data_IF_123532833110
#
_entry.id   IF_123532833110
#
_cell.length_a   1.000
_cell.length_b   1.000
_cell.length_c   1.000
_cell.angle_alpha   90.00
_cell.angle_beta   90.00
_cell.angle_gamma   90.00
#
_symmetry.space_group_name_H-M   'P 1'
#
loop_
_entity.id
_entity.type
_entity.pdbx_description
1 polymer ?
#
# COMPACT_ATOMS: atom_id res chain seq x y z
N UNK A 1 5.44 -1.23 -11.53
CA UNK A 1 5.48 -0.50 -12.64
C UNK A 1 5.00 -1.01 -13.67
N UNK A 2 4.47 -0.21 -14.47
CA UNK A 2 4.05 -0.75 -15.82
C UNK A 2 4.63 0.30 -17.16
N UNK A 3 5.27 -0.22 -17.73
CA UNK A 3 5.81 0.30 -19.44
C UNK A 3 5.21 0.55 -20.69
N UNK A 4 5.25 1.50 -21.26
CA UNK A 4 5.01 0.82 -22.86
C UNK A 4 5.54 -0.30 -23.36
N UNK A 5 4.98 -0.71 -24.14
CA UNK A 5 5.49 -2.18 -24.91
C UNK A 5 7.45 -2.22 -25.34
N UNK A 6 7.50 -0.78 -26.16
CA UNK A 6 8.81 -0.74 -26.47
C UNK A 6 9.91 -0.51 -25.11
N UNK A 7 9.93 -0.40 -23.85
CA UNK A 7 10.72 -0.59 -22.75
C UNK A 7 10.36 -1.76 -22.55
N UNK A 8 11.79 -2.62 -22.72
CA UNK A 8 12.14 -3.90 -21.67
C UNK A 8 13.17 -4.15 -20.76
N UNK A 9 13.87 -2.85 -20.44
CA UNK A 9 14.46 -3.12 -19.41
C UNK A 9 14.54 -1.63 -18.63
N UNK A 10 14.98 -1.33 -17.20
CA UNK A 10 14.89 -0.57 -16.29
C UNK A 10 15.44 0.85 -17.06
N UNK A 11 16.87 0.74 -17.92
CA UNK A 11 17.63 1.68 -18.01
C UNK A 11 16.97 2.47 -18.93
N UNK A 12 16.26 1.69 -19.88
CA UNK A 12 15.22 2.52 -21.13
C UNK A 12 14.61 3.44 -20.80
N UNK A 13 14.25 3.92 -19.41
CA UNK A 13 13.62 4.81 -18.90
C UNK A 13 13.73 6.47 -18.62
N UNK A 14 15.61 6.13 -19.23
CA UNK A 14 15.62 7.69 -19.38
C UNK A 14 15.87 8.35 -20.32
N UNK A 15 15.36 9.56 -20.20
CA UNK A 15 14.52 10.48 -21.07
C UNK A 15 13.46 10.38 -21.59
N UNK A 16 12.24 9.10 -20.77
CA UNK A 16 11.26 9.06 -20.63
C UNK A 16 10.35 9.56 -20.29
N UNK A 17 8.60 9.68 -20.29
CA UNK A 17 7.70 10.36 -19.66
C UNK A 17 6.89 9.38 -18.57
N UNK A 18 7.25 9.67 -17.46
CA UNK A 18 5.94 8.59 -16.33
C UNK A 18 5.07 9.39 -15.67
N UNK A 19 3.82 8.82 -15.94
CA UNK A 19 2.77 9.86 -15.00
C UNK A 19 2.98 9.52 -13.67
N UNK A 20 2.77 10.21 -12.60
CA UNK A 20 3.18 9.97 -10.61
C UNK A 20 1.91 10.98 -10.22
N UNK A 21 1.50 10.75 -9.44
CA UNK A 21 -0.01 11.26 -8.93
C UNK A 21 0.13 12.55 -8.49
N UNK A 22 1.66 13.01 -7.69
CA UNK A 22 2.26 14.38 -7.22
C UNK A 22 3.57 14.33 -6.75
N UNK A 23 4.24 15.58 -6.93
CA UNK A 23 5.76 15.02 -6.78
C UNK A 23 6.05 14.47 -4.95
N UNK A 24 4.99 14.55 -3.81
CA UNK A 24 5.54 14.40 -2.58
C UNK A 24 4.36 12.82 -2.37
N UNK A 25 4.04 12.00 -3.43
CA UNK A 25 2.47 11.40 -2.96
C UNK A 25 3.50 9.34 -2.99
N UNK A 26 3.42 8.90 -2.21
CA UNK A 26 3.85 7.60 -2.28
C UNK A 26 3.93 6.69 -3.21
N UNK A 27 3.54 6.75 -4.28
CA UNK A 27 3.52 6.28 -5.71
C UNK A 27 4.67 6.86 -6.03
N UNK A 28 5.03 8.17 -5.78
CA UNK A 28 6.23 8.83 -6.39
C UNK A 28 7.69 8.27 -5.62
N UNK A 29 7.31 8.45 -4.52
CA UNK A 29 8.81 8.08 -3.75
C UNK A 29 9.14 6.84 -3.84
N UNK A 30 8.14 5.89 -3.94
CA UNK A 30 8.19 4.18 -4.58
C UNK A 30 8.97 4.49 -5.52
N UNK A 31 8.56 5.40 -6.57
CA UNK A 31 8.60 5.21 -7.78
C UNK A 31 10.25 5.75 -8.33
N UNK A 32 10.41 6.60 -6.89
CA UNK A 32 12.33 7.37 -7.28
C UNK A 32 13.29 6.32 -6.65
N UNK A 33 12.97 5.31 -5.37
CA UNK A 33 13.06 4.26 -4.90
C UNK A 33 13.90 3.19 -5.62
N UNK A 34 12.69 2.92 -6.71
CA UNK A 34 13.04 1.92 -7.69
C UNK A 34 13.90 2.44 -8.54
N UNK A 35 13.62 3.48 -9.11
CA UNK A 35 14.83 4.16 -9.99
C UNK A 35 16.22 3.69 -9.54
N UNK A 36 16.48 4.24 -8.08
CA UNK A 36 17.59 4.36 -7.34
C UNK A 36 18.51 2.51 -7.06
N UNK A 37 17.40 2.05 -6.45
CA UNK A 37 17.83 0.53 -6.30
C UNK A 37 18.29 0.05 -7.61
N UNK A 38 17.35 0.08 -8.62
CA UNK A 38 17.97 -0.55 -10.04
C UNK A 38 18.87 0.68 -10.99
N UNK A 39 20.01 1.41 -10.24
CA UNK A 39 20.56 2.19 -11.17
C UNK A 39 20.34 3.40 -12.21
N UNK A 40 19.31 3.91 -11.67
CA UNK A 40 18.88 4.54 -12.91
C UNK A 40 18.72 5.77 -11.79
N UNK A 41 19.54 7.15 -12.66
CA UNK A 41 19.09 8.47 -12.27
C UNK A 41 17.24 9.22 -11.88
N UNK A 42 17.36 9.52 -10.91
CA UNK A 42 15.80 9.83 -11.16
C UNK A 42 15.45 11.19 -12.21
N UNK A 43 16.48 11.72 -12.16
CA UNK A 43 16.73 13.33 -12.60
C UNK A 43 16.37 13.06 -14.15
N UNK A 44 17.12 12.18 -14.64
CA UNK A 44 16.66 11.52 -15.95
C UNK A 44 15.63 10.76 -16.52
N UNK A 45 14.61 10.96 -15.55
CA UNK A 45 12.96 10.95 -16.05
C UNK A 45 12.18 12.04 -16.21
N UNK A 46 11.09 12.04 -16.94
CA UNK A 46 10.12 13.45 -16.98
C UNK A 46 9.34 13.13 -16.39
N UNK A 47 9.05 13.34 -15.10
CA UNK A 47 8.10 12.93 -14.11
C UNK A 47 6.50 14.08 -14.65
N UNK A 48 5.59 13.28 -14.96
CA UNK A 48 4.05 14.31 -14.95
C UNK A 48 3.45 14.18 -13.60
N UNK A 49 3.32 15.04 -13.14
CA UNK A 49 1.60 14.90 -12.15
C UNK A 49 0.54 14.48 -12.84
N UNK A 50 -0.28 13.71 -12.77
CA UNK A 50 -1.70 13.47 -13.41
C UNK A 50 -2.27 13.26 -11.92
N UNK A 51 -2.37 13.16 -11.08
CA UNK A 51 -3.34 12.67 -10.00
C UNK A 51 -3.62 11.21 -10.24
N UNK A 52 -4.98 10.73 -10.21
CA UNK A 52 -5.87 9.99 -9.49
C UNK A 52 -4.91 8.56 -10.60
N UNK A 53 -5.00 7.65 -10.01
CA UNK A 53 -4.64 6.05 -10.46
C UNK A 53 -5.50 5.98 -11.84
N UNK A 54 -6.20 6.57 -12.17
CA UNK A 54 -7.25 6.08 -13.47
C UNK A 54 -6.98 6.91 -14.66
N UNK A 55 -6.93 8.13 -14.31
CA UNK A 55 -6.05 9.06 -15.14
C UNK A 55 -4.60 8.53 -15.72
N UNK A 56 -3.87 8.22 -14.62
CA UNK A 56 -2.62 7.75 -15.02
C UNK A 56 -2.15 6.70 -16.14
N UNK A 57 -3.63 5.76 -15.18
CA UNK A 57 -3.93 4.27 -16.44
C UNK A 57 -4.21 4.74 -17.79
N UNK A 58 -4.77 5.88 -18.04
CA UNK A 58 -5.57 6.03 -19.17
C UNK A 58 -4.49 6.84 -19.98
N UNK A 59 -3.62 7.86 -19.21
CA UNK A 59 -2.38 8.41 -20.05
C UNK A 59 -1.55 7.24 -20.59
N UNK A 60 -1.30 6.26 -19.71
CA UNK A 60 -0.57 5.10 -20.29
C UNK A 60 -0.68 4.56 -21.95
N UNK A 61 -2.60 4.03 -21.51
CA UNK A 61 -2.79 3.29 -22.88
C UNK A 61 -3.07 4.21 -23.79
N UNK A 62 -2.90 5.07 -23.67
CA UNK A 62 -3.33 6.27 -24.83
C UNK A 62 -1.68 6.61 -25.62
N UNK A 63 -0.60 6.49 -24.90
CA UNK A 63 1.26 6.61 -24.92
C UNK A 63 1.40 7.76 -24.86
N UNK A 64 0.89 8.70 -24.41
CA UNK A 64 0.64 10.22 -23.45
C UNK A 64 1.94 10.46 -22.68
N UNK A 65 2.21 8.73 -21.91
CA UNK A 65 3.13 8.49 -21.12
C UNK A 65 3.88 7.23 -21.19
N UNK A 66 5.05 7.08 -20.93
CA UNK A 66 6.00 6.06 -21.62
C UNK A 66 5.76 4.85 -20.17
N UNK A 67 5.29 5.56 -19.20
CA UNK A 67 5.49 4.29 -17.76
C UNK A 67 4.49 5.47 -16.46
N UNK A 68 3.76 3.88 -15.90
CA UNK A 68 3.61 4.74 -14.12
C UNK A 68 3.12 3.92 -13.27
N UNK A 69 3.64 4.19 -12.17
CA UNK A 69 2.64 3.35 -11.24
C UNK A 69 1.38 2.98 -11.09
N UNK A 70 1.11 1.87 -10.93
CA UNK A 70 -0.17 1.35 -10.49
C UNK A 70 -0.72 0.29 -10.05
N UNK A 71 -2.07 0.01 -9.64
CA UNK A 71 -2.52 -1.72 -9.14
C UNK A 71 -1.97 -2.59 -10.11
N UNK A 72 -1.80 -3.86 -9.21
CA UNK A 72 -1.67 -4.95 -9.91
C UNK A 72 -3.11 -5.30 -10.95
N UNK A 73 -4.30 -5.02 -10.58
CA UNK A 73 -5.28 -5.11 -11.39
C UNK A 73 -5.47 -4.31 -12.33
N UNK A 74 -5.13 -2.98 -12.49
CA UNK A 74 -5.00 -2.12 -13.65
C UNK A 74 -3.59 -2.66 -14.40
N UNK A 75 -2.60 -3.08 -14.11
CA UNK A 75 -1.20 -3.48 -14.43
C UNK A 75 -1.44 -5.10 -15.18
N UNK A 76 -2.31 -5.96 -14.84
CA UNK A 76 -3.06 -6.98 -15.29
C UNK A 76 -4.13 -6.57 -17.03
N UNK A 77 -4.40 -5.49 -16.62
CA UNK A 77 -5.11 -5.02 -17.87
C UNK A 77 -4.41 -4.43 -18.83
N UNK A 78 -3.35 -3.42 -18.45
CA UNK A 78 -2.24 -3.17 -19.21
C UNK A 78 -1.74 -4.25 -19.83
N UNK A 79 -1.20 -5.44 -18.78
CA UNK A 79 -0.58 -6.61 -19.71
C UNK A 79 -0.75 -7.43 -20.72
N UNK A 80 -2.21 -7.26 -20.51
CA UNK A 80 -3.47 -7.72 -21.30
C UNK A 80 -3.95 -6.96 -22.83
N UNK A 81 -3.13 -5.64 -22.92
CA UNK A 81 -3.02 -5.03 -24.18
C UNK A 81 -1.88 -4.56 -24.69
N UNK A 82 -0.71 -5.79 -23.96
CA UNK A 82 0.65 -5.81 -24.85
C UNK A 82 1.83 -4.62 -23.73
N UNK A 83 1.14 -4.47 -22.65
CA UNK A 83 2.66 -3.47 -22.10
C UNK A 83 2.73 -4.41 -21.15
N UNK A 84 3.91 -4.01 -20.44
CA UNK A 84 4.82 -4.85 -19.22
C UNK A 84 4.96 -3.98 -18.02
N UNK A 85 4.55 -5.42 -16.95
CA UNK A 85 4.89 -5.24 -16.12
C UNK A 85 6.29 -5.29 -15.61
N UNK A 86 7.60 -4.13 -15.62
CA UNK A 86 8.43 -3.87 -15.80
C UNK A 86 9.08 -4.45 -14.02
N UNK A 87 8.62 -3.56 -13.30
CA UNK A 87 9.21 -3.43 -11.78
C UNK A 87 7.71 -3.62 -11.06
N UNK A 88 7.80 -5.13 -10.20
CA UNK A 88 7.09 -5.19 -8.58
C UNK A 88 7.29 -4.42 -7.33
N UNK A 89 6.91 -3.44 -7.00
CA UNK A 89 7.07 -2.35 -6.12
C UNK A 89 7.23 -3.75 -4.59
N UNK A 90 6.47 -4.57 -4.63
CA UNK A 90 6.38 -5.59 -3.76
C UNK A 90 8.03 -6.14 -3.18
N UNK A 91 8.10 -6.14 -4.90
CA UNK A 91 9.74 -7.15 -4.14
C UNK A 91 11.12 -6.16 -3.54
N UNK A 92 10.49 -4.62 -3.25
CA UNK A 92 11.65 -3.70 -3.25
C UNK A 92 11.23 -2.96 -1.39
N UNK A 93 9.74 -2.95 -1.20
CA UNK A 93 9.11 -2.32 -0.40
C UNK A 93 8.62 -3.41 0.64
N UNK A 94 9.39 -4.04 1.78
CA UNK A 94 8.76 -4.48 2.57
C UNK A 94 8.03 -3.52 3.69
N UNK A 95 8.18 -2.42 3.62
CA UNK A 95 7.81 -1.61 5.37
C UNK A 95 7.10 -0.62 5.07
N UNK A 96 6.33 -0.45 4.01
CA UNK A 96 5.02 0.19 3.82
C UNK A 96 4.22 -0.35 4.22
N UNK A 97 3.43 -0.20 5.28
CA UNK A 97 2.33 -0.46 6.02
C UNK A 97 1.12 -0.01 6.14
N UNK A 98 -0.04 0.01 5.52
CA UNK A 98 -1.52 1.03 5.54
C UNK A 98 -1.64 0.91 7.32
N UNK A 99 -1.79 2.05 7.62
CA UNK A 99 -2.68 2.63 9.15
C UNK A 99 -3.66 3.13 9.09
N UNK A 100 -3.99 2.65 10.28
CA UNK A 100 -5.59 3.65 11.00
C UNK A 100 -5.25 4.65 11.35
N UNK A 101 -5.57 5.95 11.01
CA UNK A 101 -5.06 7.14 11.57
C UNK A 101 -6.28 8.00 12.06
N UNK A 102 -6.31 8.65 13.31
CA UNK A 102 -7.28 9.58 13.77
C UNK A 102 -6.46 10.73 14.46
N UNK A 103 -7.17 11.48 14.90
CA UNK A 103 -6.28 12.93 15.74
C UNK A 103 -7.03 12.18 17.30
N UNK A 104 -5.63 13.22 18.09
CA UNK A 104 -6.07 13.28 19.41
C UNK A 104 -6.96 13.80 19.68
N UNK A 105 -7.54 14.41 19.20
CA UNK A 105 -9.12 14.73 19.87
C UNK A 105 -10.12 13.94 19.72
N UNK A 106 -10.16 13.26 18.61
CA UNK A 106 -10.90 12.05 18.57
C UNK A 106 -10.58 10.68 19.76
N UNK A 107 -9.62 10.12 19.82
CA UNK A 107 -9.12 9.81 20.68
C UNK A 107 -9.70 9.81 22.23
N UNK A 108 -9.76 10.93 22.61
CA UNK A 108 -9.66 12.09 24.02
C UNK A 108 -11.43 11.40 24.14
N UNK A 109 -11.55 12.18 23.07
CA UNK A 109 -13.41 12.96 22.94
C UNK A 109 -14.15 11.47 22.50
N UNK A 110 -14.28 10.70 21.93
CA UNK A 110 -15.02 9.20 21.83
C UNK A 110 -14.05 8.21 21.81
N UNK A 111 -13.14 7.75 22.89
CA UNK A 111 -12.54 6.70 23.11
C UNK A 111 -13.28 5.42 22.65
N UNK A 112 -14.15 5.02 22.62
CA UNK A 112 -15.43 3.76 22.66
C UNK A 112 -15.53 3.78 21.10
N UNK A 113 -16.14 4.99 20.57
CA UNK A 113 -15.92 5.04 19.11
C UNK A 113 -14.73 4.33 18.06
N UNK A 114 -13.68 5.06 18.57
CA UNK A 114 -12.22 4.53 18.12
C UNK A 114 -12.19 3.12 18.53
N UNK A 115 -12.71 2.54 19.30
CA UNK A 115 -12.35 1.41 19.76
C UNK A 115 -13.20 0.41 19.39
N UNK A 116 -14.31 0.92 18.72
CA UNK A 116 -15.70 -0.31 18.07
C UNK A 116 -14.63 0.17 16.16
N UNK A 117 -13.85 1.06 16.00
CA UNK A 117 -13.52 0.90 14.87
C UNK A 117 -12.42 0.22 14.43
N UNK A 118 -11.31 0.01 15.36
CA UNK A 118 -10.56 -1.05 15.51
C UNK A 118 -10.50 -2.16 15.92
N UNK A 119 -11.40 -2.59 16.41
CA UNK A 119 -11.90 -4.05 16.40
C UNK A 119 -12.66 -4.11 15.21
N UNK A 120 -13.40 -3.31 14.84
CA UNK A 120 -14.19 -4.11 12.89
C UNK A 120 -12.74 -4.05 12.22
N UNK A 121 -12.18 -3.38 11.89
CA UNK A 121 -10.84 -3.51 11.51
C UNK A 121 -9.90 -4.39 11.74
N UNK A 122 -9.49 -4.75 12.94
CA UNK A 122 -9.09 -6.30 13.20
C UNK A 122 -9.72 -6.97 12.82
N UNK A 123 -11.11 -7.29 13.25
CA UNK A 123 -11.40 -8.41 12.61
C UNK A 123 -11.73 -8.51 11.27
N UNK A 124 -11.50 -7.91 10.72
CA UNK A 124 -11.54 -7.48 8.91
C UNK A 124 -10.04 -7.84 8.46
N UNK A 125 -9.36 -7.58 9.42
CA UNK A 125 -7.83 -8.22 8.53
C UNK A 125 -7.70 -9.41 9.29
N UNK A 126 -8.36 -10.09 10.28
CA UNK A 126 -7.83 -11.29 10.46
C UNK A 126 -9.01 -12.31 9.79
N UNK A 127 -10.11 -11.87 9.19
CA UNK A 127 -10.46 -12.03 8.61
C UNK A 127 -9.99 -12.31 7.38
N UNK A 128 -9.33 -11.24 6.64
CA UNK A 128 -8.65 -11.47 5.10
C UNK A 128 -7.27 -12.63 5.21
N UNK A 129 -6.45 -12.60 6.40
CA UNK A 129 -5.70 -13.46 6.51
C UNK A 129 -5.87 -15.01 6.79
N UNK A 130 -7.10 -15.43 7.20
CA UNK A 130 -7.37 -16.91 8.14
C UNK A 130 -8.68 -17.36 7.44
N UNK A 131 -9.37 -16.41 6.39
CA UNK A 131 -10.06 -16.73 4.93
C UNK A 131 -9.83 -16.90 3.89
N UNK A 132 -8.78 -17.44 3.18
CA UNK A 132 -8.37 -17.39 1.95
C UNK A 132 -9.57 -17.19 0.89
N UNK A 133 -10.33 -17.94 0.64
CA UNK A 133 -11.57 -18.41 -0.32
C UNK A 133 -11.99 -16.74 -0.46
N UNK A 134 -12.77 -16.33 0.90
CA UNK A 134 -13.72 -15.14 0.96
C UNK A 134 -12.79 -14.35 0.90
N UNK A 135 -11.56 -13.94 1.02
CA UNK A 135 -10.57 -12.74 1.05
C UNK A 135 -10.32 -12.58 -0.79
N UNK A 136 -10.17 -13.97 -1.31
CA UNK A 136 -9.86 -13.73 -2.93
C UNK A 136 -11.24 -13.23 -3.29
N UNK A 137 -12.68 -13.43 -3.22
CA UNK A 137 -13.77 -12.85 -3.33
C UNK A 137 -13.92 -11.15 -3.00
N UNK A 138 -13.47 -11.14 -1.90
CA UNK A 138 -13.30 -9.53 -1.87
C UNK A 138 -12.15 -8.88 -2.55
N UNK A 139 -10.99 -9.27 -2.88
CA UNK A 139 -9.73 -9.12 -3.82
C UNK A 139 -10.34 -8.58 -5.31
N UNK A 140 -11.13 -9.79 -5.49
CA UNK A 140 -11.91 -9.99 -6.84
C UNK A 140 -12.45 -8.19 -7.45
N UNK A 141 -13.25 -8.26 -6.67
CA UNK A 141 -14.37 -7.07 -6.48
C UNK A 141 -13.28 -5.93 -6.23
N UNK A 142 -12.28 -5.49 -5.18
CA UNK A 142 -11.55 -4.57 -5.02
C UNK A 142 -10.51 -3.94 -6.63
N UNK A 143 -10.29 -4.95 -6.90
CA UNK A 143 -9.14 -5.09 -8.34
C UNK A 143 -9.93 -5.34 -9.22
N UNK A 144 -11.41 -5.39 -9.60
CA UNK A 144 -11.53 -5.83 -10.71
C UNK A 144 -11.35 -7.16 -11.47
N UNK A 145 -11.08 -8.15 -10.30
CA UNK A 145 -10.27 -9.05 -11.24
C UNK A 145 -11.44 -10.43 -11.56
N UNK A 146 -11.31 -11.01 -12.34
CA UNK A 146 -12.37 -11.75 -12.86
C UNK A 146 -12.08 -13.69 -12.47
N UNK A 147 -11.20 -13.36 -12.79
CA UNK A 147 -10.19 -15.14 -12.35
C UNK A 147 -10.11 -15.11 -10.62
N UNK A 148 -10.56 -16.06 -10.31
CA UNK A 148 -10.79 -16.58 -8.25
C UNK A 148 -9.16 -17.04 -8.35
N UNK A 149 -8.49 -17.74 -9.04
CA UNK A 149 -7.19 -18.40 -8.96
C UNK A 149 -6.18 -16.87 -8.67
N UNK A 150 -6.36 -16.28 -9.97
CA UNK A 150 -5.79 -15.06 -10.29
C UNK A 150 -5.80 -14.15 -8.50
N UNK A 151 -7.05 -14.31 -8.16
CA UNK A 151 -7.47 -13.43 -7.03
C UNK A 151 -6.66 -14.20 -6.07
N UNK A 152 -7.21 -15.36 -5.53
CA UNK A 152 -6.02 -16.16 -4.59
C UNK A 152 -4.51 -16.14 -4.84
N UNK A 153 -3.99 -16.06 -5.90
CA UNK A 153 -2.23 -15.92 -6.18
C UNK A 153 -2.37 -14.22 -5.07
N UNK A 154 -2.83 -13.78 -5.78
CA UNK A 154 -2.48 -12.04 -4.82
C UNK A 154 -2.92 -12.15 -3.83
N UNK A 155 -4.07 -12.94 -2.83
CA UNK A 155 -3.59 -12.76 -1.86
C UNK A 155 -2.72 -13.63 -1.26
N UNK A 156 -2.51 -14.58 -1.54
CA UNK A 156 -1.36 -15.37 -1.55
C UNK A 156 0.18 -15.28 -0.49
N UNK A 157 0.48 -14.04 -2.08
CA UNK A 157 1.63 -13.25 -2.41
C UNK A 157 1.51 -12.02 -1.21
N UNK A 158 0.24 -11.42 -0.84
CA UNK A 158 0.13 -10.63 0.01
C UNK A 158 0.53 -11.09 1.53
N UNK A 159 -0.49 -12.56 1.63
CA UNK A 159 -0.52 -13.06 3.28
C UNK A 159 0.80 -13.64 3.26
N UNK A 160 1.69 -13.76 2.53
CA UNK A 160 3.16 -14.35 1.98
C UNK A 160 3.95 -13.05 3.31
N UNK A 161 4.00 -12.04 2.49
CA UNK A 161 4.60 -10.69 2.76
C UNK A 161 4.12 -10.20 4.14
N UNK A 162 3.34 -10.65 4.81
CA UNK A 162 2.87 -9.80 5.94
C UNK A 162 3.43 -10.59 7.39
N UNK A 163 4.40 -10.53 7.93
CA UNK A 163 4.40 -10.55 9.41
C UNK A 163 2.83 -10.86 10.21
N UNK A 164 3.84 -11.77 10.78
CA UNK A 164 2.62 -12.80 12.02
C UNK A 164 2.13 -11.39 12.87
N UNK A 165 2.36 -10.50 13.23
CA UNK A 165 2.09 -9.01 14.18
C UNK A 165 1.48 -8.59 13.47
N UNK A 166 1.91 -8.51 11.95
CA UNK A 166 1.04 -7.31 11.09
C UNK A 166 -0.63 -8.04 10.99
N UNK A 167 -0.24 -9.21 10.55
CA UNK A 167 -1.45 -10.30 10.59
C UNK A 167 -2.42 -9.73 11.58
N UNK A 168 -2.17 -9.93 13.04
CA UNK A 168 -3.30 -8.75 13.96
C UNK A 168 -3.40 -7.56 14.54
N UNK A 169 -2.65 -7.07 13.62
CA UNK A 169 -2.65 -5.50 13.78
C UNK A 169 -1.64 -5.01 14.40
N UNK A 170 -0.69 -5.52 14.17
CA UNK A 170 0.32 -4.43 15.17
C UNK A 170 1.62 -4.55 14.23
N UNK A 171 2.84 -3.78 14.94
CA UNK A 171 4.20 -4.04 14.05
C UNK A 171 5.37 -3.86 14.97
N UNK A 172 6.47 -4.37 14.52
CA UNK A 172 7.59 -4.36 15.39
C UNK A 172 7.72 -2.68 15.49
N UNK A 173 9.17 -3.01 16.85
CA UNK A 173 9.69 -1.37 17.23
C UNK A 173 10.43 -0.60 16.20
N UNK A 174 11.09 -1.65 15.00
CA UNK A 174 11.92 -1.96 13.67
C UNK A 174 10.97 -1.04 12.68
N UNK A 175 10.08 -1.67 12.39
CA UNK A 175 8.84 -1.26 11.10
C UNK A 175 8.30 0.71 11.95
N UNK A 176 8.03 -0.11 13.03
CA UNK A 176 6.96 1.52 13.64
C UNK A 176 8.44 2.37 13.21
N UNK A 177 9.70 2.29 13.50
CA UNK A 177 10.90 3.29 13.48
C UNK A 177 11.28 3.62 12.02
N UNK A 178 11.41 2.65 11.29
CA UNK A 178 11.69 2.94 10.09
C UNK A 178 10.59 3.42 9.05
N UNK A 179 9.46 3.25 9.67
CA UNK A 179 8.35 4.10 8.75
C UNK A 179 8.20 5.86 9.58
N UNK A 180 8.72 5.65 10.33
CA UNK A 180 8.61 7.63 11.02
C UNK A 180 10.17 8.33 10.21
N UNK A 181 10.98 7.11 10.52
CA UNK A 181 12.25 7.97 9.25
C UNK A 181 11.92 7.77 8.05
N UNK A 182 11.22 7.28 7.55
CA UNK A 182 11.07 7.08 5.93
C UNK A 182 10.14 8.46 5.63
N UNK A 183 8.80 8.63 6.50
CA UNK A 183 8.11 9.59 6.34
C UNK A 183 9.08 11.12 6.83
N UNK A 184 9.82 11.09 7.76
CA UNK A 184 10.80 11.89 7.39
C UNK A 184 11.19 12.34 6.53
N UNK A 185 12.11 11.68 5.52
CA UNK A 185 13.30 11.84 4.22
C UNK A 185 12.25 12.27 3.43
N UNK A 186 11.32 11.47 3.46
CA UNK A 186 10.16 11.89 2.32
C UNK A 186 9.69 13.77 2.62
N UNK A 187 9.28 13.99 3.93
CA UNK A 187 9.43 15.18 3.93
C UNK A 187 10.39 16.42 3.54
N UNK A 188 11.59 15.79 3.65
CA UNK A 188 12.57 16.75 3.51
C UNK A 188 12.82 16.48 1.93
N UNK A 189 13.15 15.16 1.74
CA UNK A 189 12.95 15.52 0.06
C UNK A 189 12.14 16.10 -1.18
N UNK A 190 10.72 16.70 -0.43
CA UNK A 190 9.95 17.48 -0.75
C UNK A 190 10.43 18.67 -0.62
N UNK A 191 11.38 19.51 0.40
CA UNK A 191 11.58 20.61 0.78
C UNK A 191 10.35 20.82 1.68
N UNK A 192 9.34 19.94 2.55
CA UNK A 192 8.37 20.18 3.53
C UNK A 192 9.15 20.27 5.10
N UNK A 193 9.20 21.02 6.10
CA UNK A 193 9.25 21.53 7.14
C UNK A 193 8.30 20.59 7.78
N UNK A 194 8.73 19.63 9.32
CA UNK A 194 7.67 19.59 10.10
C UNK A 194 7.71 20.10 11.05
N UNK A 195 6.46 20.31 11.69
CA UNK A 195 6.22 20.99 12.63
C UNK A 195 6.52 20.11 14.24
N UNK A 196 7.01 19.02 13.74
CA UNK A 196 7.80 18.66 15.51
C UNK A 196 8.88 19.47 15.53
N UNK A 197 9.53 19.27 16.55
CA UNK A 197 10.52 19.75 16.57
C UNK A 197 11.29 18.70 17.20
N UNK A 198 12.79 18.02 17.16
CA UNK A 198 13.53 17.00 18.21
C UNK A 198 12.91 15.66 17.53
N UNK A 199 13.52 14.64 18.00
CA UNK A 199 13.05 13.60 17.64
C UNK A 199 11.41 12.56 17.96
N UNK A 200 10.62 12.00 17.07
CA UNK A 200 9.51 11.69 17.05
C UNK A 200 9.68 9.98 17.76
N UNK A 201 8.99 9.97 18.94
CA UNK A 201 9.05 8.68 19.45
C UNK A 201 8.04 7.82 18.92
N UNK A 202 8.02 6.70 19.64
CA UNK A 202 6.24 5.37 19.05
C UNK A 202 5.34 5.91 19.37
N UNK A 203 5.32 6.31 21.05
CA UNK A 203 4.25 6.58 21.68
C UNK A 203 3.85 8.42 20.91
N UNK A 204 4.44 9.10 20.60
CA UNK A 204 3.50 9.76 20.29
C UNK A 204 2.87 9.81 18.64
N UNK A 205 3.62 8.83 17.54
CA UNK A 205 2.42 7.95 16.84
C UNK A 205 1.67 6.98 16.91
N UNK A 206 2.22 5.92 17.33
CA UNK A 206 1.49 4.60 17.64
C UNK A 206 0.69 4.44 19.03
N UNK A 207 -0.55 4.16 19.39
CA UNK A 207 -1.18 3.64 20.27
C UNK A 207 -1.73 2.68 19.66
N UNK A 208 -1.36 1.17 20.24
CA UNK A 208 -1.59 0.10 19.77
C UNK A 208 -2.81 -0.18 21.76
N UNK A 209 -2.67 0.54 22.63
CA UNK A 209 -3.87 -0.38 23.58
C UNK A 209 -4.63 -0.55 23.29
N UNK A 210 -6.15 -0.13 22.06
CA UNK A 210 -6.84 -0.49 21.10
C UNK A 210 -6.85 -1.60 20.65
N UNK A 211 -6.12 -1.84 19.88
CA UNK A 211 -5.69 -3.28 19.38
C UNK A 211 -5.13 -4.45 20.31
N UNK A 212 -4.63 -4.19 21.48
CA UNK A 212 -4.26 -5.37 22.16
C UNK A 212 -5.60 -5.44 22.87
N UNK A 213 -6.34 -4.72 23.62
CA UNK A 213 -7.69 -4.99 23.63
C UNK A 213 -8.84 -5.48 23.19
N UNK A 214 -8.79 -5.00 22.09
CA UNK A 214 -9.46 -5.79 20.44
C UNK A 214 -8.76 -7.44 20.67
N UNK A 215 -7.84 -7.49 20.25
CA UNK A 215 -7.53 -8.64 19.68
C UNK A 215 -7.45 -9.70 21.20
N UNK A 216 -7.68 -9.05 22.35
CA UNK A 216 -8.04 -9.78 23.66
C UNK A 216 -9.35 -10.30 23.66
N UNK A 217 -10.11 -9.34 23.29
CA UNK A 217 -11.60 -9.57 23.67
C UNK A 217 -11.94 -10.86 22.29
N UNK A 218 -11.37 -10.68 21.07
CA UNK A 218 -11.69 -11.36 19.84
C UNK A 218 -11.44 -12.65 20.70
N UNK A 219 -10.42 -13.40 20.91
CA UNK A 219 -9.57 -14.61 21.17
C UNK A 219 -10.16 -14.76 21.66
N UNK A 220 -10.97 -14.16 23.46
CA UNK A 220 -11.77 -14.52 24.19
C UNK A 220 -13.38 -15.08 23.86
N UNK A 221 -13.51 -14.46 23.20
CA UNK A 221 -14.94 -15.01 22.28
C UNK A 221 -14.86 -15.77 21.16
N UNK A 222 -13.68 -16.21 21.17
CA UNK A 222 -13.80 -17.85 20.59
C UNK A 222 -14.46 -17.12 18.96
N UNK A 223 -14.28 -16.25 18.50
CA UNK A 223 -14.52 -15.84 16.93
C UNK A 223 -13.70 -15.98 16.21
N UNK A 224 -14.43 -16.79 15.11
CA UNK A 224 -13.82 -17.57 14.14
C UNK A 224 -14.55 -16.64 12.69
N UNK A 225 -12.89 -16.16 11.59
CA UNK A 225 -13.10 -15.88 10.53
C UNK A 225 -13.74 -16.88 9.44
N UNK A 226 -13.72 -17.53 9.62
CA UNK A 226 -14.29 -19.22 9.34
C UNK A 226 -15.70 -19.08 9.09
N UNK A 227 -16.43 -18.94 9.94
CA UNK A 227 -17.87 -18.46 9.65
C UNK A 227 -18.87 -17.51 8.98
N UNK A 228 -17.85 -16.60 8.22
CA UNK A 228 -18.23 -15.56 6.96
C UNK A 228 -18.25 -15.75 6.46
N UNK A 229 -19.24 -15.38 5.52
CA UNK A 229 -18.73 -14.89 3.93
C UNK A 229 -18.35 -13.59 3.58
N UNK A 230 -17.36 -13.54 2.26
CA UNK A 230 -17.69 -12.38 1.63
C UNK A 230 -18.92 -11.97 0.92
N UNK A 231 -19.51 -10.89 0.99
CA UNK A 231 -20.63 -10.42 0.28
C UNK A 231 -20.48 -9.05 0.17
N UNK A 232 -20.74 -8.95 -1.76
CA UNK A 232 -21.21 -7.52 -2.26
C UNK A 232 -21.80 -6.96 -1.95
N UNK A 233 -22.31 -5.17 -1.42
CA UNK A 233 -23.48 -4.71 -1.79
C UNK A 233 -23.58 -3.87 -2.59
#
# INVERSE_FOLDING_TARGET
>A
MVVSPKITNIKQLNGKTVAISDASGNSTLLFRELLSKNGVAVDTVQMRALGEPSVRFGALLAGTVDATMITIGNARIAQAKGFRILLYSGDYVSSLSANLETSDDKIQGAPDDVYKVVKATLKGQMFYHRNPNEAAKFIMEVLRINDFNEAKEIWRERDKQASDLAKIGRASEEVMTTNIERVRDQLRGVGATSRIKGPVTLDQVYDFTFVKKAYDEIRASKWDPMRYEYSKR
#
